data_IF_235990360918
#
_entry.id   IF_235990360918
#
_cell.length_a   1.000
_cell.length_b   1.000
_cell.length_c   1.000
_cell.angle_alpha   90.00
_cell.angle_beta   90.00
_cell.angle_gamma   90.00
#
_symmetry.space_group_name_H-M   'P 1'
#
loop_
_entity.id
_entity.type
_entity.pdbx_description
1 polymer ?
#
# COMPACT_ATOMS: atom_id res chain seq x y z
N UNK A 1 -29.72 -0.51 1.19
CA UNK A 1 -28.35 -0.15 2.55
C UNK A 1 -28.06 -1.02 3.22
N UNK A 2 -28.22 -1.87 3.75
CA UNK A 2 -27.69 -3.21 3.64
C UNK A 2 -26.21 -3.76 2.79
N UNK A 3 -26.85 -3.70 1.45
CA UNK A 3 -25.99 -4.28 0.44
C UNK A 3 -24.84 -3.43 0.64
N UNK A 4 -25.42 -2.10 0.48
CA UNK A 4 -24.15 -1.09 0.15
C UNK A 4 -23.01 -1.19 1.46
N UNK A 5 -23.34 -1.17 3.14
CA UNK A 5 -22.77 -1.19 3.99
C UNK A 5 -21.93 -2.37 3.44
N UNK A 6 -22.24 -3.13 3.15
CA UNK A 6 -21.46 -4.76 3.42
C UNK A 6 -20.59 -4.57 2.46
N UNK A 7 -20.57 -4.12 1.38
CA UNK A 7 -20.27 -3.80 0.07
C UNK A 7 -18.90 -2.65 0.15
N UNK A 8 -19.00 -1.70 0.80
CA UNK A 8 -17.88 -1.04 2.09
C UNK A 8 -17.19 -1.80 2.53
N UNK A 9 -17.74 -2.46 3.81
CA UNK A 9 -16.96 -3.54 4.62
C UNK A 9 -15.83 -4.44 3.93
N UNK A 10 -16.53 -4.68 2.85
CA UNK A 10 -15.71 -6.24 2.35
C UNK A 10 -14.52 -5.24 1.12
N UNK A 11 -14.86 -4.22 0.35
CA UNK A 11 -13.83 -3.86 0.02
C UNK A 11 -13.28 -2.73 0.39
N UNK A 12 -13.57 -1.98 1.19
CA UNK A 12 -12.44 -1.20 2.20
C UNK A 12 -12.12 -0.09 0.98
N UNK A 13 -12.72 0.28 -0.11
CA UNK A 13 -12.06 1.15 -1.06
C UNK A 13 -12.59 2.45 -0.65
N UNK A 14 -11.30 3.75 -0.04
CA UNK A 14 -11.82 5.20 -0.46
C UNK A 14 -11.52 5.61 -1.48
N UNK A 15 -12.52 5.30 -2.68
CA UNK A 15 -12.39 5.87 -3.76
C UNK A 15 -11.94 7.13 -4.38
N UNK A 16 -11.37 7.48 -4.79
CA UNK A 16 -11.75 9.06 -5.80
C UNK A 16 -13.00 9.28 -6.70
N UNK A 17 -14.09 10.10 -6.53
CA UNK A 17 -15.24 10.26 -6.98
C UNK A 17 -15.11 9.81 -8.91
N UNK A 18 -13.89 9.85 -9.97
CA UNK A 18 -13.83 8.99 -11.19
C UNK A 18 -13.31 7.52 -10.68
N UNK A 19 -12.70 7.47 -10.00
CA UNK A 19 -12.66 5.46 -9.57
C UNK A 19 -13.80 4.82 -9.23
N UNK A 20 -14.61 5.73 -9.09
CA UNK A 20 -15.99 5.07 -8.40
C UNK A 20 -17.49 4.38 -9.83
N UNK A 21 -16.64 5.78 -10.42
CA UNK A 21 -17.69 5.80 -11.75
C UNK A 21 -17.27 4.54 -12.31
N UNK A 22 -15.85 4.09 -12.56
CA UNK A 22 -15.48 3.16 -13.60
C UNK A 22 -14.46 1.54 -12.76
N UNK A 23 -14.58 1.68 -12.07
CA UNK A 23 -14.04 0.58 -11.81
C UNK A 23 -14.94 -0.51 -10.29
N UNK A 24 -15.61 0.60 -9.56
CA UNK A 24 -16.93 0.48 -8.37
C UNK A 24 -17.60 -0.26 -9.09
N UNK A 25 -17.78 0.34 -10.74
CA UNK A 25 -19.32 -0.19 -11.21
C UNK A 25 -19.45 -2.25 -11.49
N UNK A 26 -17.90 -1.92 -11.74
CA UNK A 26 -17.84 -3.94 -12.27
C UNK A 26 -17.95 -4.95 -10.76
N UNK A 27 -17.15 -4.06 -9.85
CA UNK A 27 -17.13 -4.99 -8.34
C UNK A 27 -18.57 -4.67 -7.90
N UNK A 28 -19.10 -3.47 -7.92
CA UNK A 28 -20.53 -3.67 -7.59
C UNK A 28 -21.64 -4.43 -7.95
N UNK A 29 -20.99 -4.76 -9.68
CA UNK A 29 -22.16 -5.36 -10.21
C UNK A 29 -22.00 -6.82 -9.51
N UNK A 30 -20.75 -7.16 -9.89
CA UNK A 30 -20.50 -8.63 -9.56
C UNK A 30 -20.99 -9.51 -8.04
N UNK A 31 -21.08 -8.35 -6.82
CA UNK A 31 -21.44 -7.91 -5.82
C UNK A 31 -22.71 -8.41 -5.85
N UNK A 32 -23.40 -8.01 -6.37
CA UNK A 32 -24.69 -7.60 -6.94
C UNK A 32 -25.86 -8.80 -7.70
N UNK A 33 -25.01 -9.53 -8.52
CA UNK A 33 -24.96 -10.62 -8.90
C UNK A 33 -25.14 -12.35 -7.73
N UNK A 34 -24.06 -11.76 -7.13
CA UNK A 34 -23.94 -12.62 -6.30
C UNK A 34 -24.68 -12.86 -5.35
N UNK A 35 -24.95 -11.71 -4.27
CA UNK A 35 -26.18 -11.29 -3.59
C UNK A 35 -27.66 -12.04 -4.54
N UNK A 36 -27.99 -11.71 -5.33
CA UNK A 36 -29.09 -11.91 -6.08
C UNK A 36 -29.13 -13.55 -6.53
N UNK A 37 -27.78 -14.14 -6.75
CA UNK A 37 -27.98 -15.52 -6.98
C UNK A 37 -27.58 -16.44 -5.37
N UNK A 38 -27.14 -16.05 -4.57
CA UNK A 38 -26.42 -16.92 -3.77
C UNK A 38 -27.11 -16.61 -2.35
N UNK A 39 -27.11 -14.85 -2.04
CA UNK A 39 -27.98 -14.05 -1.20
C UNK A 39 -26.86 -13.33 -0.09
N UNK A 40 -26.87 -12.48 0.84
CA UNK A 40 -25.81 -11.87 1.07
C UNK A 40 -24.60 -12.44 1.72
N UNK A 41 -25.44 -13.00 2.76
CA UNK A 41 -24.69 -14.16 4.02
C UNK A 41 -23.92 -15.60 3.23
N UNK A 42 -24.10 -15.58 1.77
CA UNK A 42 -23.52 -16.51 1.12
C UNK A 42 -22.01 -15.83 1.41
N UNK A 43 -21.80 -14.44 0.49
CA UNK A 43 -20.56 -13.40 0.55
C UNK A 43 -19.52 -13.86 1.89
N UNK A 44 -20.51 -13.42 2.92
CA UNK A 44 -19.63 -12.85 3.64
C UNK A 44 -19.01 -14.53 4.69
N UNK A 45 -20.05 -15.80 4.29
CA UNK A 45 -19.47 -16.97 4.80
C UNK A 45 -18.40 -17.38 3.46
N UNK A 46 -18.11 -17.19 2.48
CA UNK A 46 -17.13 -17.35 1.43
C UNK A 46 -16.05 -16.59 1.61
N UNK A 47 -16.42 -15.36 2.20
CA UNK A 47 -14.92 -14.85 2.41
C UNK A 47 -14.30 -15.53 3.63
N UNK A 48 -14.66 -16.23 4.50
CA UNK A 48 -14.58 -16.38 5.94
C UNK A 48 -13.73 -18.09 5.30
N UNK A 49 -14.55 -18.91 4.57
CA UNK A 49 -13.94 -19.94 4.17
C UNK A 49 -12.81 -19.96 3.11
N UNK A 50 -12.88 -18.73 2.36
CA UNK A 50 -11.55 -18.43 1.43
C UNK A 50 -10.25 -18.05 2.23
N UNK A 51 -10.37 -17.37 3.45
CA UNK A 51 -9.61 -17.28 4.50
C UNK A 51 -8.89 -18.53 4.86
N UNK A 52 -9.62 -19.25 5.43
CA UNK A 52 -9.36 -20.22 6.16
C UNK A 52 -8.29 -21.22 5.12
N UNK A 53 -9.20 -21.90 4.06
CA UNK A 53 -8.50 -22.39 2.81
C UNK A 53 -7.22 -21.90 2.71
N UNK A 54 -6.95 -20.37 2.74
CA UNK A 54 -5.62 -19.73 1.86
C UNK A 54 -4.68 -19.96 3.52
N UNK A 55 -5.22 -19.65 4.60
CA UNK A 55 -4.66 -19.80 6.06
C UNK A 55 -4.04 -21.57 5.81
N UNK A 56 -4.84 -22.31 5.45
CA UNK A 56 -4.50 -23.48 5.55
C UNK A 56 -3.50 -24.46 4.55
N UNK A 57 -3.68 -23.21 3.30
CA UNK A 57 -2.78 -23.79 1.98
C UNK A 57 -0.93 -23.05 2.86
N UNK A 58 -1.50 -21.79 3.26
CA UNK A 58 -0.17 -21.49 3.59
C UNK A 58 0.97 -22.07 4.84
N UNK A 59 0.19 -22.13 5.69
CA UNK A 59 0.88 -22.97 7.20
C UNK A 59 0.97 -24.06 6.69
N UNK A 60 0.44 -24.76 6.12
CA UNK A 60 1.08 -26.34 6.08
C UNK A 60 2.36 -26.04 5.16
N UNK A 61 2.91 -24.74 4.14
CA UNK A 61 3.96 -25.02 3.79
C UNK A 61 5.28 -25.15 4.46
N UNK A 62 5.77 -25.64 4.00
CA UNK A 62 7.43 -26.15 4.22
C UNK A 62 8.37 -24.79 5.37
N UNK A 63 8.45 -24.00 4.16
CA UNK A 63 8.66 -23.09 4.37
C UNK A 63 8.62 -21.56 5.45
N UNK A 64 7.44 -21.57 4.90
CA UNK A 64 5.98 -21.12 6.34
C UNK A 64 6.46 -21.51 7.75
N UNK A 65 6.44 -22.65 7.79
CA UNK A 65 6.58 -23.45 8.66
C UNK A 65 7.78 -23.19 9.22
N UNK A 66 8.93 -23.25 8.53
CA UNK A 66 10.50 -22.58 8.73
C UNK A 66 10.13 -21.32 9.35
N UNK A 67 9.84 -20.04 8.69
CA UNK A 67 10.17 -19.26 9.32
C UNK A 67 9.34 -18.79 10.49
N UNK A 68 7.95 -19.69 10.80
CA UNK A 68 7.25 -19.50 11.98
C UNK A 68 8.01 -20.50 13.66
N UNK A 69 9.40 -20.97 12.94
CA UNK A 69 9.77 -21.23 14.19
C UNK A 69 11.12 -20.94 14.19
N UNK A 70 11.78 -20.04 13.43
CA UNK A 70 13.20 -19.15 14.15
C UNK A 70 12.40 -18.45 14.90
N UNK A 71 13.65 -17.89 15.85
CA UNK A 71 13.62 -17.12 16.47
C UNK A 71 12.73 -15.27 15.56
N UNK A 72 12.17 -14.71 16.54
CA UNK A 72 11.72 -13.29 15.96
C UNK A 72 12.60 -12.73 15.16
N UNK A 73 12.70 -12.11 14.14
CA UNK A 73 13.31 -11.12 13.26
C UNK A 73 13.88 -9.70 14.64
N UNK A 74 15.11 -9.39 14.97
CA UNK A 74 14.79 -8.07 15.64
C UNK A 74 15.17 -6.92 14.36
N UNK A 75 14.18 -6.04 14.10
CA UNK A 75 14.87 -4.78 13.04
C UNK A 75 15.94 -4.67 13.66
N UNK A 76 17.39 -4.29 13.11
CA UNK A 76 18.57 -3.88 13.56
C UNK A 76 18.20 -2.24 13.50
N UNK A 77 17.19 -1.74 12.52
CA UNK A 77 17.33 -0.44 12.30
C UNK A 77 15.63 0.34 13.40
N UNK A 78 16.43 1.38 13.85
CA UNK A 78 15.74 2.12 14.45
C UNK A 78 14.59 2.91 13.43
N UNK A 79 13.30 2.77 14.29
CA UNK A 79 12.18 3.38 13.43
C UNK A 79 12.30 4.36 13.60
N UNK A 80 12.27 5.41 12.66
CA UNK A 80 11.82 6.98 12.55
C UNK A 80 10.52 7.57 12.77
N UNK A 81 10.32 8.61 13.74
CA UNK A 81 9.09 9.07 13.90
C UNK A 81 9.00 9.72 12.91
N UNK A 82 7.00 9.65 12.44
CA UNK A 82 6.84 9.96 11.36
C UNK A 82 6.81 11.85 11.26
N UNK A 83 7.46 12.19 10.79
CA UNK A 83 7.73 13.74 10.71
C UNK A 83 7.20 14.28 9.36
N UNK A 84 6.32 13.52 8.48
CA UNK A 84 6.21 14.13 6.97
C UNK A 84 4.80 15.25 7.16
N UNK A 85 4.19 14.29 8.29
CA UNK A 85 2.55 15.69 8.47
C UNK A 85 2.65 16.57 9.48
N UNK A 86 3.19 17.44 9.06
CA UNK A 86 3.33 18.51 9.73
C UNK A 86 3.17 19.96 8.86
N UNK A 87 2.48 20.40 9.59
CA UNK A 87 1.95 21.80 8.69
C UNK A 87 3.65 22.75 8.30
N UNK A 88 4.81 22.68 8.98
CA UNK A 88 5.84 22.78 8.66
C UNK A 88 6.40 22.79 7.13
N UNK A 89 5.87 21.37 6.73
CA UNK A 89 6.63 20.79 5.83
C UNK A 89 5.59 20.92 4.63
N UNK A 90 4.73 22.19 4.26
CA UNK A 90 4.25 22.48 3.61
C UNK A 90 5.21 23.51 2.16
N UNK A 91 4.81 22.73 1.14
CA UNK A 91 5.83 22.61 -0.37
C UNK A 91 6.92 21.64 -0.15
N UNK A 92 7.14 21.29 0.90
CA UNK A 92 8.43 20.19 0.91
C UNK A 92 8.05 18.99 -0.34
N UNK A 93 9.21 18.49 -0.58
CA UNK A 93 9.19 17.80 -1.21
C UNK A 93 10.02 16.62 -0.94
N UNK A 94 8.84 15.38 -0.85
CA UNK A 94 9.44 13.98 -0.32
C UNK A 94 9.69 12.64 -1.53
N UNK A 95 10.38 11.65 -0.99
CA UNK A 95 10.32 10.48 -2.10
C UNK A 95 10.10 9.43 -0.85
N UNK A 96 9.13 8.59 -1.33
CA UNK A 96 8.47 7.59 -0.54
C UNK A 96 8.86 6.37 -1.28
N UNK A 97 9.03 5.13 -0.90
CA UNK A 97 9.64 3.92 -0.80
C UNK A 97 8.59 2.92 0.19
N UNK A 98 7.65 2.51 -0.78
CA UNK A 98 6.48 1.31 0.12
C UNK A 98 6.99 -0.12 -0.60
N UNK A 99 6.95 -0.98 0.10
CA UNK A 99 6.99 -2.74 -0.46
C UNK A 99 5.28 -2.72 -0.90
N UNK A 100 5.15 -3.25 -2.05
CA UNK A 100 4.47 -3.35 -2.66
C UNK A 100 3.41 -4.68 -2.01
N UNK A 101 2.09 -4.76 -1.73
CA UNK A 101 2.10 -6.05 -1.07
C UNK A 101 2.81 -6.82 -0.09
N UNK A 102 3.27 -6.00 0.77
CA UNK A 102 4.45 -6.91 2.01
C UNK A 102 4.19 -7.70 2.44
N UNK A 103 3.39 -8.44 2.72
CA UNK A 103 2.66 -10.03 3.64
C UNK A 103 2.85 -10.88 2.26
N UNK A 104 2.24 -9.94 1.29
CA UNK A 104 2.80 -11.08 -0.22
C UNK A 104 3.54 -11.47 -0.51
N UNK A 105 4.52 -10.10 -0.51
CA UNK A 105 6.09 -10.34 -1.29
C UNK A 105 6.97 -11.06 -0.41
N UNK A 106 6.67 -11.23 1.21
CA UNK A 106 7.25 -11.62 1.80
C UNK A 106 7.41 -13.28 1.82
N UNK A 107 5.75 -13.71 1.59
CA UNK A 107 5.53 -14.87 1.55
C UNK A 107 6.47 -15.21 0.22
N UNK A 108 6.84 -14.80 -0.72
CA UNK A 108 7.54 -15.08 -2.08
C UNK A 108 8.71 -15.14 -1.82
N UNK A 109 9.17 -14.17 -1.13
CA UNK A 109 10.74 -14.31 -0.62
C UNK A 109 11.62 -14.99 -0.07
N UNK A 110 10.10 -15.61 0.94
CA UNK A 110 11.25 -17.31 1.56
C UNK A 110 10.32 -18.09 0.73
N UNK A 111 9.81 -17.87 -0.70
CA UNK A 111 9.64 -19.23 -1.44
C UNK A 111 8.14 -19.98 -1.01
N UNK A 112 7.65 -19.38 -0.28
CA UNK A 112 6.45 -20.45 0.24
C UNK A 112 5.03 -20.00 -0.90
N UNK A 113 5.19 -19.27 -1.76
CA UNK A 113 4.31 -18.56 -2.85
C UNK A 113 6.09 -18.81 -4.36
N UNK A 114 5.41 -19.32 -5.15
CA UNK A 114 6.09 -19.14 -6.29
C UNK A 114 6.28 -17.80 -6.91
N UNK A 115 6.90 -16.76 -7.23
CA UNK A 115 6.77 -15.35 -7.72
C UNK A 115 7.06 -16.04 -9.40
N UNK A 116 7.27 -17.06 -9.94
CA UNK A 116 7.30 -17.33 -11.40
C UNK A 116 6.12 -17.71 -11.91
N UNK A 117 5.14 -18.87 -11.01
CA UNK A 117 3.92 -19.27 -10.87
C UNK A 117 2.58 -17.89 -10.56
N UNK A 118 3.02 -17.46 -9.76
CA UNK A 118 2.00 -16.55 -8.89
C UNK A 118 2.55 -15.00 -8.62
N UNK A 119 3.09 -14.03 -9.71
CA UNK A 119 3.69 -12.85 -9.81
C UNK A 119 2.87 -11.68 -8.85
N UNK A 120 1.18 -11.96 -8.89
CA UNK A 120 0.78 -11.30 -8.10
C UNK A 120 0.15 -11.98 -7.04
N UNK A 121 -1.11 -11.07 -6.10
CA UNK A 121 -1.63 -11.60 -5.55
C UNK A 121 -3.25 -12.30 -6.23
N UNK A 122 -3.42 -10.96 -7.39
CA UNK A 122 -4.78 -11.74 -8.48
C UNK A 122 -4.47 -13.03 -9.14
N UNK A 123 -2.93 -13.22 -9.41
CA UNK A 123 -2.79 -14.44 -10.22
C UNK A 123 -3.19 -15.41 -8.78
N UNK A 124 -2.62 -15.87 -8.04
CA UNK A 124 -2.10 -16.55 -6.47
C UNK A 124 -3.72 -16.49 -6.62
N UNK A 125 -4.55 -15.71 -6.55
CA UNK A 125 -6.27 -15.97 -6.16
C UNK A 125 -6.98 -16.58 -7.31
N UNK A 126 -6.99 -16.13 -8.76
CA UNK A 126 -7.54 -16.87 -9.55
C UNK A 126 -8.02 -18.35 -10.12
N UNK A 127 -6.84 -19.01 -9.68
CA UNK A 127 -7.35 -20.81 -9.54
C UNK A 127 -8.71 -21.12 -8.20
N UNK A 128 -8.85 -20.35 -7.44
CA UNK A 128 -9.83 -20.46 -6.14
C UNK A 128 -11.15 -19.52 -6.52
N UNK A 129 -10.83 -18.22 -6.93
CA UNK A 129 -12.12 -17.24 -6.88
C UNK A 129 -12.55 -17.45 -8.48
N UNK A 130 -12.08 -17.66 -9.41
CA UNK A 130 -12.07 -17.07 -10.82
C UNK A 130 -11.70 -15.64 -11.60
N UNK A 131 -11.81 -14.86 -12.17
CA UNK A 131 -11.37 -13.87 -12.61
C UNK A 131 -12.16 -12.77 -12.37
N UNK A 132 -13.00 -13.09 -10.97
CA UNK A 132 -13.93 -11.89 -10.36
C UNK A 132 -13.07 -10.31 -9.80
N UNK A 133 -13.14 -9.22 -10.17
CA UNK A 133 -12.29 -8.53 -9.46
C UNK A 133 -12.98 -8.32 -8.18
N UNK A 134 -14.09 -8.18 -7.96
CA UNK A 134 -14.59 -8.44 -6.62
C UNK A 134 -13.76 -9.02 -5.09
N UNK A 135 -12.79 -9.69 -5.67
CA UNK A 135 -12.09 -11.01 -5.02
C UNK A 135 -10.46 -10.34 -5.32
N UNK A 136 -10.64 -10.76 -6.48
CA UNK A 136 -9.07 -10.54 -7.07
C UNK A 136 -7.90 -9.07 -6.59
N UNK A 137 -8.76 -8.04 -7.11
CA UNK A 137 -8.23 -7.15 -6.79
C UNK A 137 -8.44 -6.50 -5.77
N UNK A 138 -8.71 -7.09 -4.43
CA UNK A 138 -9.28 -6.84 -3.62
C UNK A 138 -8.38 -6.30 -2.35
N UNK A 139 -7.84 -5.68 -2.00
CA UNK A 139 -7.09 -5.33 -1.39
C UNK A 139 -7.24 -5.49 0.43
N UNK A 140 -8.56 -4.81 0.32
CA UNK A 140 -8.85 -5.47 2.29
C UNK A 140 -9.80 -7.17 1.88
N UNK A 141 -9.63 -7.61 1.78
CA UNK A 141 -9.90 -9.18 1.44
C UNK A 141 -8.07 -9.78 1.77
N UNK A 142 -7.06 -9.68 0.78
CA UNK A 142 -6.06 -9.71 0.67
C UNK A 142 -5.20 -9.92 2.32
N UNK A 143 -5.17 -8.26 3.12
CA UNK A 143 -5.22 -8.22 4.33
C UNK A 143 -5.79 -8.89 5.53
N UNK A 144 -7.14 -9.39 4.98
CA UNK A 144 -7.93 -10.10 5.98
C UNK A 144 -7.98 -11.52 5.91
N UNK A 145 -6.81 -12.00 4.89
CA UNK A 145 -6.58 -13.35 4.43
C UNK A 145 -4.72 -13.54 4.88
N UNK A 146 -4.06 -12.79 5.01
CA UNK A 146 -2.54 -12.60 5.06
C UNK A 146 -2.09 -11.87 6.44
N UNK A 147 -3.23 -11.20 7.09
CA UNK A 147 -3.20 -10.11 8.29
C UNK A 147 -3.39 -11.48 9.57
N UNK A 148 -4.03 -12.96 8.97
CA UNK A 148 -4.63 -13.75 10.74
C UNK A 148 -3.61 -14.79 9.82
N UNK A 149 -2.93 -15.19 9.07
CA UNK A 149 -2.13 -16.01 9.19
C UNK A 149 -1.39 -16.89 10.64
N UNK A 150 -1.25 -18.08 11.18
CA UNK A 150 -0.56 -18.24 12.20
C UNK A 150 0.83 -17.69 12.50
N UNK A 151 1.11 -16.99 14.05
CA UNK A 151 2.17 -16.03 13.77
C UNK A 151 2.35 -14.75 12.77
N UNK A 152 0.84 -14.31 12.40
CA UNK A 152 1.68 -13.60 11.33
C UNK A 152 2.69 -12.28 11.87
N UNK A 153 2.64 -12.01 13.25
CA UNK A 153 3.91 -11.66 13.60
C UNK A 153 5.19 -11.65 13.17
N UNK A 154 5.66 -13.12 12.92
CA UNK A 154 6.78 -13.32 12.30
C UNK A 154 7.06 -12.91 10.94
N UNK A 155 5.71 -13.00 10.04
CA UNK A 155 5.83 -12.32 8.89
C UNK A 155 5.92 -10.58 8.97
N UNK A 156 5.56 -9.93 9.55
CA UNK A 156 5.94 -8.49 9.80
C UNK A 156 7.06 -8.22 10.28
N UNK A 157 7.77 -9.23 11.24
CA UNK A 157 9.08 -8.88 11.55
C UNK A 157 9.45 -9.04 10.27
N UNK A 158 9.56 -9.88 9.44
CA UNK A 158 10.60 -10.22 8.84
C UNK A 158 10.51 -9.13 7.35
N UNK A 159 9.38 -8.43 7.30
CA UNK A 159 9.36 -7.36 6.34
C UNK A 159 9.97 -6.20 6.73
N UNK A 160 9.37 -5.62 8.12
CA UNK A 160 10.29 -4.81 8.87
C UNK A 160 11.57 -5.06 8.99
N UNK A 161 12.50 -6.23 8.74
CA UNK A 161 13.78 -6.24 8.92
C UNK A 161 14.59 -6.39 7.29
N UNK A 162 13.43 -6.82 6.63
CA UNK A 162 13.87 -6.81 5.17
C UNK A 162 13.82 -5.14 4.50
N UNK A 163 12.81 -4.36 5.41
CA UNK A 163 13.10 -2.86 4.32
C UNK A 163 14.17 -2.05 5.18
N UNK A 164 14.16 -2.36 6.50
CA UNK A 164 15.85 -2.20 6.92
C UNK A 164 17.14 -2.06 6.44
N UNK A 165 17.04 -3.43 5.61
CA UNK A 165 18.00 -4.06 4.94
C UNK A 165 17.94 -3.09 3.42
N UNK A 166 17.28 -3.39 2.64
CA UNK A 166 17.19 -2.08 1.76
C UNK A 166 17.28 -0.67 1.94
N UNK A 167 16.62 -0.25 2.93
CA UNK A 167 17.30 1.00 3.46
C UNK A 167 18.80 1.82 3.84
N UNK A 168 19.26 0.24 4.55
CA UNK A 168 20.99 0.53 4.51
C UNK A 168 21.69 0.77 3.50
N UNK A 169 21.58 -1.01 2.42
CA UNK A 169 22.18 -0.92 1.25
C UNK A 169 22.15 -0.31 -0.32
N UNK A 170 21.15 0.03 -0.28
CA UNK A 170 20.31 0.01 -1.60
C UNK A 170 20.19 1.76 -1.14
N UNK A 171 19.62 2.32 -0.76
CA UNK A 171 18.93 3.92 -0.25
C UNK A 171 19.95 4.80 0.18
N UNK A 172 20.94 4.24 0.91
CA UNK A 172 22.05 5.13 1.31
C UNK A 172 23.01 5.26 0.41
N UNK A 173 23.27 4.23 -0.37
CA UNK A 173 24.07 4.41 -1.46
C UNK A 173 23.76 4.73 -2.54
N UNK A 174 22.91 4.68 -2.73
CA UNK A 174 21.94 5.61 -4.25
C UNK A 174 22.23 6.90 -3.74
N UNK A 175 22.29 7.58 -2.62
CA UNK A 175 22.12 8.62 -2.06
C UNK A 175 23.84 9.46 -2.42
N UNK A 176 24.32 8.20 -2.12
CA UNK A 176 26.17 9.08 -2.12
C UNK A 176 26.44 8.64 -3.32
N UNK A 177 25.93 8.19 -4.09
CA UNK A 177 26.18 7.98 -5.45
C UNK A 177 25.71 9.21 -6.12
N UNK A 178 24.96 9.62 -6.14
CA UNK A 178 24.17 10.83 -6.29
C UNK A 178 24.24 12.43 -6.03
N UNK A 179 25.28 12.37 -4.84
CA UNK A 179 25.39 13.44 -3.75
C UNK A 179 24.47 14.67 -3.85
N UNK A 180 22.49 13.75 -3.66
CA UNK A 180 21.71 14.20 -2.95
C UNK A 180 21.63 14.61 -1.30
N UNK A 181 21.53 15.55 -1.00
CA UNK A 181 21.07 15.72 0.20
C UNK A 181 19.66 15.50 0.59
N UNK A 182 19.58 14.04 1.30
CA UNK A 182 18.37 13.57 2.02
C UNK A 182 18.22 13.28 3.03
N UNK A 183 17.14 13.59 3.99
CA UNK A 183 16.60 13.04 5.38
C UNK A 183 15.83 12.24 5.37
N UNK A 184 16.45 10.95 5.57
CA UNK A 184 14.97 10.27 6.29
C UNK A 184 14.55 10.69 7.29
N UNK A 185 12.93 10.99 6.85
CA UNK A 185 12.30 11.47 8.45
C UNK A 185 11.00 10.72 8.37
N UNK A 186 10.50 9.31 7.78
CA UNK A 186 10.10 8.32 8.97
C UNK A 186 10.65 7.12 7.48
N UNK A 187 10.41 6.36 9.07
CA UNK A 187 10.70 4.50 8.98
C UNK A 187 10.21 3.92 9.24
N UNK A 188 8.60 3.38 8.79
CA UNK A 188 7.49 3.03 9.62
C UNK A 188 7.14 1.31 9.27
N UNK A 189 7.31 0.36 9.31
CA UNK A 189 6.60 -0.60 8.80
C UNK A 189 7.21 -1.11 7.55
N UNK A 190 6.53 -0.89 6.30
CA UNK A 190 6.74 -1.35 4.75
C UNK A 190 7.10 -0.31 4.08
N UNK A 191 7.13 1.10 4.75
CA UNK A 191 7.24 2.39 4.07
C UNK A 191 8.24 3.26 4.64
N UNK A 192 9.52 3.64 3.82
CA UNK A 192 10.10 4.85 4.09
C UNK A 192 10.26 6.31 3.27
N UNK A 193 10.52 7.12 4.24
CA UNK A 193 10.06 8.21 3.66
C UNK A 193 11.53 9.27 3.88
N UNK A 194 11.87 9.74 2.80
CA UNK A 194 13.03 11.04 2.70
C UNK A 194 12.42 12.19 2.27
N UNK A 195 13.22 13.06 2.88
CA UNK A 195 12.78 14.57 2.25
C UNK A 195 13.96 15.06 1.59
N UNK A 196 13.62 15.63 0.34
CA UNK A 196 14.73 15.81 -0.90
C UNK A 196 15.11 17.24 -0.36
N UNK A 197 16.36 17.77 -0.76
CA UNK A 197 16.81 19.14 -0.84
C UNK A 197 15.45 19.85 -1.71
N UNK A 198 15.32 20.96 -1.16
CA UNK A 198 14.83 22.27 -1.92
C UNK A 198 14.93 22.30 -2.85
N UNK A 199 15.81 22.53 -3.34
CA UNK A 199 16.63 23.33 -4.65
C UNK A 199 16.56 22.11 -6.28
N UNK A 200 16.04 20.82 -5.63
CA UNK A 200 15.78 20.20 -7.06
C UNK A 200 14.72 20.48 -7.73
N UNK A 201 14.74 20.47 -8.48
CA UNK A 201 13.78 20.77 -9.65
C UNK A 201 12.97 19.14 -9.91
N UNK A 202 11.54 19.90 -10.95
CA UNK A 202 10.85 18.05 -10.87
C UNK A 202 11.36 17.43 -11.69
N UNK A 203 12.18 17.37 -12.77
CA UNK A 203 12.82 16.65 -13.67
C UNK A 203 13.64 15.65 -13.29
N UNK A 204 14.87 16.46 -12.30
CA UNK A 204 15.40 16.01 -11.61
C UNK A 204 15.31 14.54 -10.49
N UNK A 205 14.01 15.45 -9.87
CA UNK A 205 13.17 14.24 -8.97
C UNK A 205 12.47 13.24 -9.17
N UNK A 206 11.98 13.42 -11.28
CA UNK A 206 11.35 12.37 -11.90
C UNK A 206 13.01 11.32 -11.76
N UNK A 207 13.50 12.01 -12.44
CA UNK A 207 14.95 10.92 -13.09
C UNK A 207 15.62 10.16 -11.97
N UNK A 208 15.65 10.90 -10.47
CA UNK A 208 16.36 10.28 -9.20
C UNK A 208 15.07 9.34 -8.88
N UNK A 209 13.51 9.16 -8.74
CA UNK A 209 12.81 8.26 -8.74
C UNK A 209 13.09 7.04 -9.51
N UNK A 210 13.34 7.41 -11.05
CA UNK A 210 13.48 6.04 -12.20
C UNK A 210 14.94 5.43 -11.19
N UNK A 211 15.77 6.42 -11.47
CA UNK A 211 17.06 5.79 -10.63
C UNK A 211 16.88 4.70 -9.29
N UNK A 212 16.58 5.35 -8.42
CA UNK A 212 15.90 4.57 -7.60
C UNK A 212 14.79 3.07 -8.01
N UNK A 213 13.96 3.15 -8.15
CA UNK A 213 13.55 2.52 -8.87
C UNK A 213 13.86 0.92 -10.06
N UNK A 214 15.34 1.77 -10.40
CA UNK A 214 15.89 0.42 -11.45
C UNK A 214 17.26 -0.09 -10.82
N UNK A 215 17.94 0.66 -9.23
CA UNK A 215 17.98 -0.13 -8.28
C UNK A 215 17.63 -0.85 -7.68
N UNK A 216 16.52 -0.67 -6.71
CA UNK A 216 15.63 -1.58 -6.07
C UNK A 216 15.24 -2.75 -7.31
N UNK A 217 15.20 -2.62 -8.36
CA UNK A 217 14.49 -4.08 -8.86
C UNK A 217 15.65 -4.65 -9.33
N UNK A 218 16.95 -4.31 -9.13
CA UNK A 218 18.31 -4.77 -9.56
C UNK A 218 18.29 -5.71 -7.79
N UNK A 219 18.48 -5.19 -7.25
CA UNK A 219 18.86 -5.81 -5.73
C UNK A 219 18.00 -6.35 -5.42
N UNK A 220 16.48 -5.99 -5.64
CA UNK A 220 15.82 -7.08 -5.24
C UNK A 220 14.26 -7.62 -6.23
N UNK A 221 14.54 -8.39 -7.07
CA UNK A 221 13.97 -9.03 -8.22
C UNK A 221 12.26 -9.16 -7.43
N UNK A 222 12.40 -10.35 -6.38
CA UNK A 222 10.96 -10.63 -5.74
C UNK A 222 10.11 -9.80 -5.44
N UNK A 223 11.09 -8.75 -4.34
CA UNK A 223 9.84 -7.94 -3.68
C UNK A 223 9.94 -6.83 -4.35
N UNK A 224 8.68 -6.32 -4.59
CA UNK A 224 8.10 -4.79 -5.42
C UNK A 224 8.15 -3.81 -4.86
N UNK A 225 8.36 -2.48 -5.19
CA UNK A 225 8.66 -1.66 -4.96
C UNK A 225 7.65 -0.64 -5.13
N UNK A 226 7.21 0.05 -4.33
CA UNK A 226 6.45 1.09 -5.08
C UNK A 226 7.52 2.45 -4.94
N UNK A 227 8.34 3.26 -5.67
CA UNK A 227 8.83 4.60 -5.16
C UNK A 227 7.92 5.83 -5.78
N UNK A 228 7.68 6.62 -5.47
CA UNK A 228 6.72 7.85 -5.56
C UNK A 228 7.14 9.07 -4.78
N UNK A 229 7.64 9.96 -5.75
CA UNK A 229 7.78 11.31 -4.96
C UNK A 229 6.53 12.38 -5.19
N UNK A 230 6.11 13.17 -4.14
CA UNK A 230 5.33 14.05 -3.96
C UNK A 230 5.75 15.53 -3.55
N UNK A 231 4.74 16.25 -3.92
CA UNK A 231 4.99 17.77 -2.40
C UNK A 231 4.06 17.55 -1.45
N UNK A 232 4.06 18.13 -0.68
CA UNK A 232 2.85 17.92 0.32
C UNK A 232 2.58 19.51 0.55
N UNK A 233 1.17 19.38 0.25
CA UNK A 233 0.27 20.66 0.65
C UNK A 233 -0.72 20.52 1.99
N UNK A 234 -1.01 21.76 2.28
CA UNK A 234 -1.58 21.72 3.71
C UNK A 234 -3.02 22.08 3.24
N UNK A 235 -4.10 22.04 3.81
CA UNK A 235 -5.08 22.39 3.92
C UNK A 235 -6.29 22.27 5.10
N UNK A 236 -7.28 23.43 5.22
CA UNK A 236 -7.89 22.96 6.76
C UNK A 236 -9.65 22.84 6.19
N UNK A 237 -9.44 21.49 6.14
CA UNK A 237 -10.66 20.57 6.18
C UNK A 237 -11.96 21.10 7.00
N UNK A 238 -13.29 22.21 6.86
CA UNK A 238 -14.12 22.09 7.37
C UNK A 238 -13.66 23.03 8.98
N UNK A 239 -12.67 23.97 8.21
CA UNK A 239 -11.89 25.14 9.15
C UNK A 239 -11.60 24.52 10.89
N UNK A 240 -11.64 23.04 10.71
CA UNK A 240 -11.17 22.56 12.33
C UNK A 240 -9.85 21.38 12.17
N UNK A 241 -9.51 20.92 10.89
CA UNK A 241 -8.87 19.75 10.99
C UNK A 241 -7.83 19.94 9.97
N UNK A 242 -6.49 20.09 10.46
CA UNK A 242 -5.42 20.10 9.23
C UNK A 242 -5.15 19.03 8.80
N UNK A 243 -5.51 18.53 7.24
CA UNK A 243 -5.46 17.49 6.69
C UNK A 243 -4.17 18.10 5.54
N UNK A 244 -3.36 16.57 4.77
CA UNK A 244 -2.43 16.83 3.91
C UNK A 244 -2.58 16.05 2.83
N UNK A 245 -2.12 16.72 1.68
CA UNK A 245 -2.29 16.41 0.13
C UNK A 245 -0.74 15.83 -0.15
N UNK A 246 -0.47 14.80 -0.53
CA UNK A 246 0.15 14.57 -1.14
C UNK A 246 0.34 14.67 -2.81
N UNK A 247 1.10 15.74 -3.81
CA UNK A 247 0.88 16.40 -4.71
C UNK A 247 1.96 15.08 -5.60
N UNK A 248 1.44 14.26 -6.25
CA UNK A 248 2.36 13.32 -6.84
C UNK A 248 3.17 14.34 -8.42
N UNK A 249 4.36 14.15 -8.19
CA UNK A 249 5.48 13.88 -9.05
C UNK A 249 5.48 13.19 -10.30
N UNK A 250 5.31 13.42 -11.71
CA UNK A 250 5.51 12.75 -12.47
C UNK A 250 4.92 11.35 -12.80
N UNK A 251 3.73 11.57 -12.08
CA UNK A 251 2.27 10.84 -12.09
C UNK A 251 1.46 11.20 -12.94
N UNK A 252 0.96 10.33 -13.78
CA UNK A 252 -0.21 10.93 -14.95
C UNK A 252 -1.63 10.24 -14.21
N UNK A 253 -1.79 9.62 -13.74
CA UNK A 253 -3.13 8.99 -13.39
C UNK A 253 -3.52 9.10 -12.05
N UNK A 254 -2.65 9.79 -10.78
CA UNK A 254 -2.88 9.84 -9.94
C UNK A 254 -2.36 11.42 -9.21
N UNK A 255 -3.13 12.39 -9.19
CA UNK A 255 -2.80 14.07 -8.99
C UNK A 255 -2.24 13.70 -7.88
N UNK A 256 -3.15 13.32 -6.70
CA UNK A 256 -2.72 13.52 -5.11
C UNK A 256 -3.26 12.97 -4.41
N UNK A 257 -3.10 12.48 -2.93
CA UNK A 257 -3.54 11.89 -2.15
C UNK A 257 -3.70 12.07 -0.55
N UNK A 258 -4.98 12.24 -0.25
CA UNK A 258 -5.17 13.18 1.12
C UNK A 258 -4.68 11.97 2.24
N UNK A 259 -3.96 12.54 3.13
CA UNK A 259 -3.80 12.02 4.61
C UNK A 259 -4.78 12.75 5.88
N UNK A 260 -4.31 12.45 6.71
CA UNK A 260 -5.04 12.77 8.24
C UNK A 260 -6.55 13.68 7.95
N UNK A 261 -7.39 13.07 7.37
CA UNK A 261 -8.63 13.26 7.15
C UNK A 261 -9.04 12.44 8.10
N UNK A 262 -9.63 13.10 9.10
CA UNK A 262 -10.42 12.62 10.22
C UNK A 262 -11.55 11.10 9.34
N UNK A 263 -11.97 10.24 10.32
CA UNK A 263 -12.77 9.23 10.02
C UNK A 263 -13.04 8.91 8.71
N UNK A 264 -11.56 8.48 8.04
CA UNK A 264 -11.26 8.71 6.87
C UNK A 264 -12.25 7.77 5.65
N UNK A 265 -12.85 6.86 6.26
CA UNK A 265 -13.86 5.44 5.98
C UNK A 265 -15.22 6.61 5.63
N UNK A 266 -16.07 7.38 6.29
CA UNK A 266 -16.54 8.32 6.08
C UNK A 266 -16.48 9.71 5.20
N UNK A 267 -15.23 10.46 5.72
CA UNK A 267 -15.02 11.82 4.84
C UNK A 267 -14.19 11.80 4.32
N UNK A 268 -13.72 10.78 3.60
CA UNK A 268 -12.71 11.25 2.49
C UNK A 268 -13.05 12.01 0.85
N UNK A 269 -14.14 11.14 0.75
CA UNK A 269 -14.81 11.71 -0.40
C UNK A 269 -14.95 13.24 -0.35
N UNK A 270 -15.81 13.63 0.50
CA UNK A 270 -16.07 14.95 0.91
C UNK A 270 -15.00 15.80 1.04
N UNK A 271 -13.83 15.03 1.70
CA UNK A 271 -12.41 16.20 2.21
C UNK A 271 -11.66 15.79 0.26
N UNK A 272 -12.05 15.57 -0.29
CA UNK A 272 -11.27 15.30 -1.98
C UNK A 272 -11.74 16.04 -2.49
N UNK A 273 -13.07 16.44 -2.81
CA UNK A 273 -13.99 17.26 -3.74
C UNK A 273 -13.96 18.68 -2.79
N UNK A 274 -14.03 19.32 -1.82
CA UNK A 274 -13.45 20.17 -1.20
C UNK A 274 -12.21 20.63 -1.35
N UNK A 275 -10.99 19.79 -1.59
CA UNK A 275 -9.63 19.98 -1.61
C UNK A 275 -9.56 20.61 -3.46
N UNK A 276 -10.02 19.52 -4.03
CA UNK A 276 -10.39 19.72 -5.45
C UNK A 276 -11.27 21.12 -5.57
N UNK A 277 -11.81 21.67 -5.09
CA UNK A 277 -12.34 23.10 -5.07
C UNK A 277 -11.15 23.90 -4.85
N UNK A 278 -10.33 24.08 -3.87
CA UNK A 278 -9.85 24.22 -3.65
C UNK A 278 -8.33 24.76 -4.34
N UNK A 279 -8.04 23.61 -5.46
CA UNK A 279 -6.88 23.85 -6.67
C UNK A 279 -7.71 24.52 -7.37
N UNK A 280 -8.86 24.67 -7.76
CA UNK A 280 -9.33 25.62 -9.15
C UNK A 280 -9.65 26.90 -8.42
N UNK A 281 -9.23 27.09 -7.04
CA UNK A 281 -9.52 28.86 -6.78
C UNK A 281 -8.23 29.31 -6.88
N UNK A 282 -7.32 28.42 -7.06
CA UNK A 282 -5.71 28.98 -6.66
C UNK A 282 -4.59 29.02 -7.58
#
# INVERSE_FOLDING_TARGET
RDREKIFDNLTGRLLTPQQVITETSVEWQEFNELCDWHGIAFIERFRYSLHQFISDLISTNALYQELIRKPRAVSSVKEVNNEVYNAKKEGVTFISVDIKSANFGMLQYIGAIDPQIYPTWSDFLLPFVGARKLFVENKKLRQFCLGKLPQYYKLEALWKQYTGTIYRTVLCNCFDEKEVDLRCVALSGDEVVFQLDPSMKNNDVIDFVDYIRNRLAKESPIVKFAVQAYRMQTFHWRKKHLCFARMFIGESEKQFDLKCVPDRSKNYETAYQDFCSLLKDS
#
